data_IF_633590369840
#
_entry.id   IF_633590369840
#
_cell.length_a   1.000
_cell.length_b   1.000
_cell.length_c   1.000
_cell.angle_alpha   90.00
_cell.angle_beta   90.00
_cell.angle_gamma   90.00
#
_symmetry.space_group_name_H-M   'P 1'
#
loop_
_entity.id
_entity.type
_entity.pdbx_description
1 polymer ?
#
# COMPACT_ATOMS: atom_id res chain seq x y z
N UNK A 1 -4.82 -44.61 -1.77
CA UNK A 1 -3.78 -43.79 -0.70
C UNK A 1 -3.69 -42.38 -1.68
N UNK A 2 -4.13 -41.06 -0.97
CA UNK A 2 -4.10 -39.77 -1.20
C UNK A 2 -3.22 -38.67 -1.62
N UNK A 3 -1.36 -39.44 -2.14
CA UNK A 3 -0.69 -38.41 -2.13
C UNK A 3 -0.96 -37.07 -2.98
N UNK A 4 -1.54 -37.14 -4.16
CA UNK A 4 -1.81 -36.44 -5.01
C UNK A 4 -1.83 -35.22 -4.63
N UNK A 5 -3.16 -35.34 -4.10
CA UNK A 5 -3.76 -33.85 -3.22
C UNK A 5 -3.21 -32.91 -2.20
N UNK A 6 -2.16 -33.94 -1.19
CA UNK A 6 -1.20 -33.65 -0.11
C UNK A 6 0.04 -32.61 -1.19
N UNK A 7 0.62 -33.40 -2.17
CA UNK A 7 1.72 -32.71 -2.48
C UNK A 7 0.96 -31.25 -2.96
N UNK A 8 0.08 -31.40 -3.58
CA UNK A 8 -0.19 -29.80 -4.14
C UNK A 8 -0.63 -28.86 -2.99
N UNK A 9 -1.18 -29.09 -2.55
CA UNK A 9 -1.45 -28.41 -0.80
C UNK A 9 0.02 -27.84 -0.37
N UNK A 10 0.95 -29.35 -0.38
CA UNK A 10 2.17 -28.69 0.15
C UNK A 10 2.86 -27.70 -0.52
N UNK A 11 2.72 -28.17 -1.84
CA UNK A 11 3.52 -27.08 -2.79
C UNK A 11 2.56 -25.72 -2.67
N UNK A 12 1.39 -25.67 -2.67
CA UNK A 12 1.10 -24.56 -1.98
C UNK A 12 1.12 -23.63 -1.27
N UNK A 13 1.45 -24.16 0.26
CA UNK A 13 1.58 -24.05 1.15
C UNK A 13 3.31 -23.42 0.92
N UNK A 14 3.92 -24.09 0.58
CA UNK A 14 5.12 -23.67 0.48
C UNK A 14 5.27 -22.28 -0.25
N UNK A 15 4.33 -22.29 -1.41
CA UNK A 15 4.49 -21.19 -2.17
C UNK A 15 4.11 -20.21 -1.44
N UNK A 16 3.10 -19.97 -0.76
CA UNK A 16 2.54 -18.77 -0.42
C UNK A 16 3.48 -18.25 1.02
N UNK A 17 4.29 -19.26 1.49
CA UNK A 17 5.22 -18.61 2.39
C UNK A 17 6.64 -18.03 1.92
N UNK A 18 7.08 -18.52 0.83
CA UNK A 18 7.84 -17.67 -0.11
C UNK A 18 7.66 -16.81 -0.41
N UNK A 19 6.22 -16.12 -0.92
CA UNK A 19 5.85 -14.79 -1.24
C UNK A 19 5.84 -14.10 -0.41
N UNK A 20 5.39 -14.91 1.09
CA UNK A 20 5.42 -14.03 2.46
C UNK A 20 6.49 -13.51 2.46
N UNK A 21 7.70 -14.02 2.57
CA UNK A 21 9.09 -13.67 2.18
C UNK A 21 9.53 -12.95 1.50
N UNK A 22 9.41 -13.02 0.07
CA UNK A 22 9.33 -11.92 -0.76
C UNK A 22 8.72 -11.19 -0.95
N UNK A 23 7.42 -10.82 -0.05
CA UNK A 23 6.93 -9.39 0.38
C UNK A 23 7.37 -8.89 1.29
N UNK A 24 8.13 -9.32 2.62
CA UNK A 24 9.01 -9.03 3.32
C UNK A 24 10.34 -8.00 3.01
N UNK A 25 10.77 -8.73 2.01
CA UNK A 25 12.08 -8.40 1.60
C UNK A 25 12.35 -7.32 1.05
N UNK A 26 11.05 -6.90 0.19
CA UNK A 26 10.90 -5.54 -1.00
C UNK A 26 10.88 -4.68 0.09
N UNK A 27 10.29 -4.45 1.78
CA UNK A 27 10.72 -3.23 2.57
C UNK A 27 9.76 -2.26 2.28
N UNK A 28 8.61 -2.58 1.42
CA UNK A 28 7.27 -2.07 1.31
C UNK A 28 5.95 -2.39 2.41
N UNK A 29 6.07 -3.01 2.72
CA UNK A 29 5.10 -3.48 4.17
C UNK A 29 6.26 -3.15 5.37
N UNK A 30 5.16 -2.71 6.28
CA UNK A 30 5.51 -2.47 7.59
C UNK A 30 5.35 -3.80 8.81
N UNK A 31 4.66 -4.58 8.66
CA UNK A 31 4.88 -6.02 9.37
C UNK A 31 3.52 -6.73 8.41
N UNK A 32 3.54 -8.45 9.44
CA UNK A 32 3.35 -9.11 8.79
C UNK A 32 1.75 -9.43 8.72
N UNK A 33 1.11 -8.19 8.99
CA UNK A 33 -0.40 -8.13 8.79
C UNK A 33 -0.37 -7.39 7.61
N UNK A 34 0.12 -6.01 7.27
CA UNK A 34 0.12 -5.91 5.25
C UNK A 34 0.54 -7.18 4.62
N UNK A 35 1.46 -7.71 4.98
CA UNK A 35 1.50 -8.93 4.29
C UNK A 35 0.60 -10.26 3.69
N UNK A 36 0.09 -10.47 5.62
CA UNK A 36 -1.47 -11.02 5.23
C UNK A 36 -2.36 -10.13 4.28
N UNK A 37 -2.57 -9.03 4.48
CA UNK A 37 -3.73 -8.21 3.40
C UNK A 37 -2.93 -8.73 1.85
N UNK A 38 -2.07 -8.26 1.17
CA UNK A 38 -1.49 -8.17 0.18
C UNK A 38 -1.75 -9.90 -0.62
N UNK A 39 -1.05 -10.59 0.36
CA UNK A 39 -1.60 -12.27 0.12
C UNK A 39 -2.82 -12.76 -0.63
N UNK A 40 -3.82 -12.06 1.03
CA UNK A 40 -5.44 -12.17 0.61
C UNK A 40 -6.08 -11.55 -0.73
N UNK A 41 -6.08 -9.99 -0.29
CA UNK A 41 -6.48 -9.23 -1.43
C UNK A 41 -5.55 -8.86 -2.91
N UNK A 42 -4.36 -8.67 -2.86
CA UNK A 42 -3.77 -8.64 -4.31
C UNK A 42 -3.46 -10.35 -4.71
N UNK A 43 -3.13 -10.86 -4.25
CA UNK A 43 -2.87 -12.16 -4.69
C UNK A 43 -3.85 -13.31 -4.48
N UNK A 44 -5.07 -12.96 -4.01
CA UNK A 44 -6.24 -13.63 -4.17
C UNK A 44 -5.99 -15.19 -3.60
N UNK A 45 -4.89 -14.87 -2.38
CA UNK A 45 -4.55 -16.16 -1.73
C UNK A 45 -5.38 -16.47 -0.27
N UNK A 46 -6.63 -16.64 -0.16
CA UNK A 46 -7.56 -16.89 1.13
C UNK A 46 -7.06 -17.54 2.19
N UNK A 47 -6.09 -18.44 1.96
CA UNK A 47 -5.70 -19.39 3.09
C UNK A 47 -4.43 -18.65 3.57
N UNK A 48 -3.81 -17.79 3.04
CA UNK A 48 -2.51 -17.16 3.33
C UNK A 48 -2.01 -16.92 5.28
N UNK A 49 -3.23 -15.86 5.30
CA UNK A 49 -3.51 -15.76 6.48
C UNK A 49 -2.98 -16.35 7.17
N UNK A 50 -3.83 -17.83 7.22
CA UNK A 50 -4.18 -19.07 8.27
C UNK A 50 -2.58 -19.86 8.22
N UNK A 51 -1.60 -20.05 6.80
CA UNK A 51 -0.77 -20.14 6.92
C UNK A 51 0.70 -19.53 7.28
N UNK A 52 0.90 -18.38 7.90
CA UNK A 52 1.45 -17.27 7.96
C UNK A 52 1.31 -17.07 9.71
N UNK A 53 0.56 -17.20 10.25
CA UNK A 53 -0.60 -16.83 11.24
C UNK A 53 0.60 -17.13 12.79
N UNK A 54 1.16 -18.19 12.75
CA UNK A 54 2.37 -18.95 13.30
C UNK A 54 2.92 -17.52 13.96
N UNK A 55 3.13 -17.75 15.73
CA UNK A 55 3.45 -16.62 16.20
C UNK A 55 5.50 -16.27 15.72
N UNK A 56 5.92 -17.67 15.42
CA UNK A 56 7.58 -17.54 15.22
C UNK A 56 7.79 -17.37 13.58
N UNK A 57 6.19 -17.21 12.86
CA UNK A 57 6.93 -16.54 11.40
C UNK A 57 5.89 -15.43 11.67
N UNK A 58 5.10 -14.94 12.36
CA UNK A 58 5.12 -13.34 12.50
C UNK A 58 5.84 -12.83 12.99
N UNK A 59 6.84 -13.03 13.61
CA UNK A 59 8.05 -12.55 14.49
C UNK A 59 9.44 -13.01 13.19
N UNK A 60 9.32 -13.30 12.62
CA UNK A 60 10.55 -13.23 11.55
C UNK A 60 9.87 -12.73 10.33
N UNK A 61 8.96 -12.41 9.85
CA UNK A 61 8.03 -11.77 8.70
C UNK A 61 8.32 -10.05 8.97
N UNK A 62 8.27 -9.94 10.42
CA UNK A 62 8.38 -8.71 11.20
C UNK A 62 9.60 -7.69 10.63
N UNK A 63 10.79 -8.43 11.56
CA UNK A 63 12.19 -8.58 11.31
C UNK A 63 12.82 -8.60 10.19
N UNK A 64 12.11 -8.98 8.86
CA UNK A 64 12.86 -9.07 7.60
C UNK A 64 11.88 -8.05 6.94
N UNK A 65 10.93 -7.42 7.44
CA UNK A 65 10.34 -6.16 7.21
C UNK A 65 11.07 -4.87 7.48
N UNK A 66 11.77 -4.63 8.92
CA UNK A 66 12.12 -4.24 9.47
C UNK A 66 13.99 -4.06 8.81
N UNK A 67 14.12 -5.08 8.59
CA UNK A 67 15.30 -5.23 7.86
C UNK A 67 15.69 -4.18 6.79
N UNK A 68 14.58 -4.74 5.51
CA UNK A 68 14.47 -4.24 4.89
C UNK A 68 14.14 -2.51 4.52
N UNK A 69 13.61 -2.48 5.34
CA UNK A 69 13.63 -1.18 5.62
C UNK A 69 14.45 0.21 5.81
N UNK A 70 15.69 -1.00 7.50
CA UNK A 70 16.41 -0.46 7.65
C UNK A 70 17.50 -0.45 6.01
N UNK A 71 17.80 -1.21 5.36
CA UNK A 71 18.38 -1.07 4.44
C UNK A 71 18.12 -0.34 2.88
N UNK A 72 16.70 0.01 3.05
CA UNK A 72 16.38 1.00 2.33
C UNK A 72 16.14 2.72 2.94
N UNK A 73 16.41 2.69 3.78
CA UNK A 73 16.39 3.78 4.56
C UNK A 73 17.57 4.87 4.63
N UNK A 74 17.53 6.25 3.49
CA UNK A 74 18.79 6.80 3.28
C UNK A 74 19.30 7.05 4.88
N UNK A 75 20.69 6.92 4.32
CA UNK A 75 21.88 7.17 5.73
C UNK A 75 21.51 8.46 6.49
N UNK A 76 21.27 8.70 7.38
CA UNK A 76 21.20 9.73 8.36
C UNK A 76 21.72 10.88 8.32
N UNK A 77 21.36 11.84 7.26
CA UNK A 77 22.19 13.07 6.94
C UNK A 77 23.00 13.53 8.16
N UNK A 78 24.50 13.43 7.82
CA UNK A 78 24.96 13.72 9.80
C UNK A 78 24.70 15.00 10.44
N UNK A 79 23.93 14.96 11.25
CA UNK A 79 23.19 15.94 11.75
C UNK A 79 24.48 16.85 12.27
N UNK A 80 24.59 18.34 11.63
CA UNK A 80 25.58 19.28 12.30
C UNK A 80 25.26 19.27 13.62
N UNK A 81 26.04 18.84 14.46
CA UNK A 81 25.98 19.72 15.89
C UNK A 81 25.72 21.18 16.02
N UNK A 82 25.47 21.89 15.91
CA UNK A 82 25.19 23.58 15.47
C UNK A 82 24.58 23.76 17.14
N UNK A 83 25.01 23.63 18.12
CA UNK A 83 24.67 23.63 19.26
C UNK A 83 24.45 25.41 19.35
N UNK A 84 23.08 25.49 20.23
CA UNK A 84 22.32 26.34 20.35
C UNK A 84 23.39 27.05 21.62
N UNK A 85 23.71 28.68 21.79
CA UNK A 85 23.23 28.91 23.10
C UNK A 85 22.94 30.31 22.75
N UNK A 86 21.57 31.01 23.05
CA UNK A 86 21.01 32.03 23.18
C UNK A 86 21.99 32.36 24.58
N UNK A 87 22.00 33.74 25.40
CA UNK A 87 20.85 34.65 24.66
C UNK A 87 21.10 35.86 24.43
N UNK A 88 20.38 37.12 24.43
CA UNK A 88 20.54 39.02 24.80
C UNK A 88 21.06 39.75 23.29
N UNK A 89 20.40 40.80 23.04
CA UNK A 89 19.41 41.75 23.64
C UNK A 89 18.33 42.57 22.76
N UNK A 90 17.77 43.04 23.38
CA UNK A 90 16.72 43.97 23.39
C UNK A 90 16.53 45.13 22.37
N UNK A 91 16.07 45.15 21.58
CA UNK A 91 15.81 46.71 20.70
C UNK A 91 14.39 46.38 20.72
N UNK A 92 13.54 46.75 21.83
CA UNK A 92 12.16 47.66 22.13
C UNK A 92 12.52 48.83 20.94
N UNK A 93 11.46 48.94 20.24
CA UNK A 93 10.41 49.55 19.82
C UNK A 93 9.49 49.76 19.71
N UNK A 94 9.20 50.23 20.80
CA UNK A 94 7.21 50.21 21.70
C UNK A 94 6.64 51.74 21.07
N UNK A 95 6.02 51.49 19.89
CA UNK A 95 5.23 52.57 19.47
C UNK A 95 4.31 52.85 18.50
N UNK A 96 3.01 52.12 18.56
CA UNK A 96 1.75 53.00 19.07
C UNK A 96 0.22 52.09 18.58
N UNK A 97 -0.43 51.63 19.52
CA UNK A 97 -1.68 51.26 18.69
C UNK A 97 -2.49 52.24 18.22
N UNK A 98 -3.61 52.68 17.49
CA UNK A 98 -4.83 51.99 17.60
C UNK A 98 -5.54 52.22 16.26
N UNK A 99 -6.65 51.21 16.40
CA UNK A 99 -8.14 51.03 15.47
C UNK A 99 -7.68 52.02 13.71
N UNK A 100 -8.13 51.01 12.71
CA UNK A 100 -9.71 51.16 11.72
C UNK A 100 -9.27 49.80 11.17
N UNK A 101 -10.40 48.96 11.86
CA UNK A 101 -10.68 47.99 11.09
C UNK A 101 -12.13 48.16 10.07
N UNK A 102 -11.79 47.74 8.63
CA UNK A 102 -12.94 47.39 7.90
C UNK A 102 -12.43 46.45 6.91
N UNK A 103 -13.75 45.56 6.83
CA UNK A 103 -13.60 44.25 6.34
C UNK A 103 -13.44 43.73 5.17
N UNK A 104 -12.70 42.85 4.74
CA UNK A 104 -12.45 42.41 2.97
C UNK A 104 -13.79 42.29 2.15
N UNK A 105 -13.61 42.44 1.32
CA UNK A 105 -15.27 42.01 0.00
C UNK A 105 -14.38 41.87 -1.33
N UNK A 106 -13.96 40.96 -2.18
CA UNK A 106 -14.06 40.83 -3.69
C UNK A 106 -12.47 40.75 -3.30
N UNK A 107 -11.68 39.29 -4.14
CA UNK A 107 -11.79 38.38 -5.34
C UNK A 107 -12.32 37.15 -4.99
N UNK A 108 -13.37 36.56 -5.36
CA UNK A 108 -13.76 35.47 -5.39
C UNK A 108 -13.46 35.03 -6.92
N UNK A 109 -12.18 34.53 -7.41
CA UNK A 109 -12.39 33.68 -8.33
C UNK A 109 -12.13 32.44 -8.16
N UNK A 110 -13.13 31.73 -8.33
CA UNK A 110 -13.69 30.60 -7.74
C UNK A 110 -13.34 29.56 -9.73
N UNK A 111 -12.10 28.97 -9.51
CA UNK A 111 -12.03 27.24 -10.16
C UNK A 111 -12.36 27.62 -11.59
N UNK A 112 -12.25 26.21 -12.20
CA UNK A 112 -10.89 25.05 -12.31
C UNK A 112 -10.59 25.13 -13.85
N UNK A 113 -8.87 24.76 -14.08
CA UNK A 113 -8.45 24.46 -15.72
C UNK A 113 -8.92 22.68 -15.61
N UNK A 114 -9.93 22.16 -15.54
CA UNK A 114 -10.16 20.50 -16.51
C UNK A 114 -9.58 20.67 -17.56
N UNK A 115 -8.34 20.38 -17.78
CA UNK A 115 -7.74 19.68 -18.84
C UNK A 115 -7.82 18.08 -18.53
N UNK A 116 -9.01 17.53 -19.04
CA UNK A 116 -8.97 16.19 -19.13
C UNK A 116 -7.95 15.94 -19.95
N UNK A 117 -6.97 15.08 -20.30
CA UNK A 117 -6.28 14.15 -20.83
C UNK A 117 -7.09 12.78 -20.82
N UNK A 118 -7.93 12.34 -22.00
CA UNK A 118 -8.41 11.10 -22.20
C UNK A 118 -7.36 10.62 -22.84
N UNK A 119 -7.19 9.45 -23.01
CA UNK A 119 -6.71 8.85 -23.69
C UNK A 119 -7.45 6.97 -23.29
N UNK A 120 -8.66 7.25 -24.19
CA UNK A 120 -9.37 5.97 -24.25
C UNK A 120 -7.54 4.52 -24.82
N UNK A 121 -8.39 3.45 -23.78
CA UNK A 121 -7.41 2.36 -23.91
C UNK A 121 -8.72 1.15 -24.28
N UNK A 122 -9.01 0.96 -25.42
CA UNK A 122 -10.34 0.12 -26.35
C UNK A 122 -9.22 -1.16 -26.32
N UNK A 123 -10.10 -1.78 -25.38
CA UNK A 123 -9.71 -3.46 -25.33
C UNK A 123 -11.13 -4.45 -26.42
N UNK A 124 -10.66 -4.63 -27.18
CA UNK A 124 -11.31 -5.02 -28.17
C UNK A 124 -11.89 -6.13 -27.87
N UNK A 125 -13.68 -6.50 -27.87
CA UNK A 125 -14.16 -8.17 -27.68
C UNK A 125 -13.43 -9.09 -28.31
N UNK A 126 -13.06 -9.63 -27.72
CA UNK A 126 -13.03 -11.64 -28.47
C UNK A 126 -14.23 -12.36 -27.99
N UNK A 127 -15.37 -12.29 -28.55
CA UNK A 127 -16.15 -12.50 -28.51
C UNK A 127 -15.80 -14.20 -28.96
N UNK A 128 -16.04 -15.37 -28.46
CA UNK A 128 -16.61 -16.47 -28.88
C UNK A 128 -17.70 -17.18 -27.75
N UNK A 129 -19.12 -17.15 -27.91
CA UNK A 129 -19.86 -17.64 -27.50
C UNK A 129 -20.03 -19.28 -27.69
N UNK A 130 -19.53 -19.96 -26.80
CA UNK A 130 -19.97 -21.75 -27.22
C UNK A 130 -21.47 -21.59 -27.23
N UNK A 131 -22.09 -22.56 -28.22
CA UNK A 131 -23.54 -22.35 -28.30
C UNK A 131 -24.64 -22.91 -27.36
N UNK A 132 -25.60 -22.35 -26.88
CA UNK A 132 -26.63 -22.12 -26.70
C UNK A 132 -27.74 -23.47 -28.09
N UNK A 133 -27.59 -24.21 -27.50
CA UNK A 133 -28.29 -25.39 -28.99
C UNK A 133 -27.58 -26.83 -28.10
N UNK A 134 -28.24 -27.68 -27.08
CA UNK A 134 -29.47 -28.66 -27.80
C UNK A 134 -30.52 -28.15 -26.36
N UNK A 135 -31.71 -27.63 -26.80
CA UNK A 135 -32.73 -27.96 -26.10
C UNK A 135 -33.50 -28.56 -27.05
N UNK A 136 -33.76 -30.00 -27.57
CA UNK A 136 -35.17 -29.99 -27.37
C UNK A 136 -35.13 -31.84 -27.62
N UNK A 137 -35.85 -32.89 -26.84
CA UNK A 137 -37.21 -33.60 -27.08
C UNK A 137 -36.58 -35.06 -26.66
N UNK A 138 -37.34 -36.15 -25.97
CA UNK A 138 -38.54 -36.27 -25.89
C UNK A 138 -38.53 -37.64 -25.10
N UNK A 139 -40.02 -37.28 -24.13
CA UNK A 139 -40.46 -38.74 -23.68
C UNK A 139 -40.73 -39.51 -24.07
N UNK A 140 -39.71 -40.57 -23.65
CA UNK A 140 -40.73 -41.81 -23.16
C UNK A 140 -40.37 -42.83 -21.98
#
# INVERSE_FOLDING_TARGET
MSTGHDDLDAWKRQRTVELAFELADSGRYENFTDIAYALQFERGMATAQALIDDPDMRRLLNERCGDAREKLAPPPEPSIVEAEPSPVVEAVVESSNDHAELPQPAHFERAPSFLRRALSVVWRSGVKPVSAGDLNSAAS
#
